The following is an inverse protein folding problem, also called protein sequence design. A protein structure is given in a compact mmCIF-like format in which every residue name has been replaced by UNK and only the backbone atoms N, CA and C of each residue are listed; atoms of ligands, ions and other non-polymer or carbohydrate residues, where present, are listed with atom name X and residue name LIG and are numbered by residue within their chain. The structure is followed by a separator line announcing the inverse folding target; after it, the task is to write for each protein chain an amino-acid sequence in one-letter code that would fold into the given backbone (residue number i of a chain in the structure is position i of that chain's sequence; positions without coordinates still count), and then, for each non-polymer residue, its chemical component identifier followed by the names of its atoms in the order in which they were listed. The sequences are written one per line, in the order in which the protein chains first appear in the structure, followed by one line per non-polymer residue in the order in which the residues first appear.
data_IF_443926220442
#
_entry.id   IF_443926220442
#
_cell.length_a   1.000
_cell.length_b   1.000
_cell.length_c   1.000
_cell.angle_alpha   90.00
_cell.angle_beta   90.00
_cell.angle_gamma   90.00
#
_symmetry.space_group_name_H-M   'P 1'
#
loop_
_entity.id
_entity.type
_entity.pdbx_description
1 polymer ?
#
# COMPACT_ATOMS: atom_id res chain seq x y z
N UNK A 1 -2.28 4.18 -2.74
CA UNK A 1 -3.14 3.27 -3.33
C UNK A 1 -3.84 3.90 -4.72
N UNK A 2 -4.05 3.17 -5.63
CA UNK A 2 -4.84 4.67 -7.24
C UNK A 2 -4.83 3.67 -8.01
N UNK A 3 -5.57 4.24 -9.28
CA UNK A 3 -5.48 3.88 -10.52
C UNK A 3 -5.19 4.80 -11.74
N UNK A 4 -5.03 4.28 -12.91
CA UNK A 4 -5.12 5.73 -13.74
C UNK A 4 -6.55 5.93 -14.77
N UNK A 5 -6.85 7.26 -14.49
CA UNK A 5 -8.07 7.67 -15.42
C UNK A 5 -7.61 8.49 -16.53
N UNK A 6 -8.56 8.72 -17.14
CA UNK A 6 -8.41 9.80 -18.67
C UNK A 6 -8.37 11.24 -18.22
N UNK A 7 -9.70 11.47 -17.44
CA UNK A 7 -9.89 12.67 -17.06
C UNK A 7 -9.55 12.64 -15.35
N UNK A 8 -9.30 13.94 -14.40
CA UNK A 8 -9.45 14.10 -13.72
C UNK A 8 -11.21 13.98 -12.78
N UNK A 9 -10.81 13.19 -11.32
CA UNK A 9 -11.92 13.20 -10.71
C UNK A 9 -12.25 14.13 -9.72
N UNK A 10 -12.82 15.07 -9.97
CA UNK A 10 -12.74 16.30 -8.89
C UNK A 10 -14.22 16.10 -8.15
N UNK A 11 -14.65 15.06 -8.30
CA UNK A 11 -16.31 14.92 -7.26
C UNK A 11 -16.05 15.45 -5.73
N UNK A 12 -17.04 15.63 -4.93
CA UNK A 12 -17.08 15.84 -3.85
C UNK A 12 -16.65 14.78 -3.13
N UNK A 13 -17.29 13.50 -3.18
CA UNK A 13 -17.26 12.68 -2.67
C UNK A 13 -15.44 12.18 -2.69
N UNK A 14 -14.50 12.10 -3.75
CA UNK A 14 -13.52 11.89 -3.43
C UNK A 14 -12.53 12.87 -3.25
N UNK A 15 -12.83 14.03 -3.21
CA UNK A 15 -12.31 14.90 -1.80
C UNK A 15 -12.84 14.47 -0.36
N UNK A 16 -13.69 14.13 -0.33
CA UNK A 16 -14.08 14.13 1.18
C UNK A 16 -12.96 12.54 1.47
N UNK A 17 -12.99 11.71 0.76
CA UNK A 17 -12.32 10.60 0.89
C UNK A 17 -10.98 10.47 0.77
N UNK A 18 -10.25 11.90 0.59
CA UNK A 18 -8.95 12.00 0.53
C UNK A 18 -8.37 11.36 -0.57
N UNK A 19 -9.35 11.53 -1.83
CA UNK A 19 -8.29 11.23 -3.10
C UNK A 19 -8.13 12.45 -3.85
N UNK A 20 -6.98 12.07 -4.69
CA UNK A 20 -6.13 13.41 -5.38
C UNK A 20 -5.63 13.17 -6.18
N UNK A 21 -5.28 13.74 -7.73
CA UNK A 21 -5.73 13.49 -9.27
C UNK A 21 -3.96 14.44 -9.28
N UNK A 22 -2.87 13.32 -9.58
CA UNK A 22 -1.65 13.75 -9.83
C UNK A 22 -1.44 13.54 -11.65
N UNK A 23 -1.02 14.42 -12.08
CA UNK A 23 -0.38 14.38 -13.80
C UNK A 23 -0.16 13.30 -13.74
N UNK A 24 -0.27 12.42 -14.80
CA UNK A 24 0.90 10.96 -15.35
C UNK A 24 1.04 10.94 -16.96
N UNK A 25 1.64 10.41 -17.71
CA UNK A 25 2.03 10.27 -18.67
C UNK A 25 0.77 10.30 -19.90
N UNK A 26 1.17 10.65 -20.60
CA UNK A 26 0.02 11.30 -21.67
C UNK A 26 -0.98 11.91 -21.45
N UNK A 27 -1.21 12.99 -20.79
CA UNK A 27 -2.15 13.97 -20.46
C UNK A 27 -2.98 12.83 -19.29
N UNK A 28 -2.86 11.50 -18.83
CA UNK A 28 -3.73 10.88 -17.90
C UNK A 28 -3.67 11.61 -16.55
N UNK A 29 -4.54 10.73 -15.55
CA UNK A 29 -4.10 11.64 -14.42
C UNK A 29 -3.81 9.85 -13.38
N UNK A 30 -2.88 10.18 -12.45
CA UNK A 30 -2.64 9.38 -11.27
C UNK A 30 -4.31 9.21 -10.21
N UNK A 31 -5.53 8.82 -10.04
CA UNK A 31 -6.20 8.82 -8.99
C UNK A 31 -6.00 8.18 -8.07
N UNK A 32 -5.86 8.78 -6.66
CA UNK A 32 -4.57 8.12 -5.76
C UNK A 32 -5.06 8.54 -4.27
N UNK A 33 -5.11 7.54 -3.72
CA UNK A 33 -4.92 7.97 -2.16
C UNK A 33 -4.24 7.48 -0.92
N UNK A 34 -3.43 8.54 -0.37
CA UNK A 34 -2.12 8.11 0.17
C UNK A 34 -2.50 7.45 1.53
N UNK A 35 -1.88 6.08 1.93
CA UNK A 35 -2.19 5.42 2.84
C UNK A 35 -0.68 5.51 3.56
N UNK A 36 -0.34 5.83 5.07
CA UNK A 36 0.48 5.92 5.94
C UNK A 36 1.24 4.29 5.41
N UNK A 37 0.94 3.28 5.01
CA UNK A 37 1.39 2.75 4.46
C UNK A 37 2.57 1.64 5.39
N UNK A 38 3.57 1.27 4.71
CA UNK A 38 4.98 0.44 5.45
C UNK A 38 5.55 1.76 6.54
N UNK A 39 5.72 2.62 6.52
CA UNK A 39 6.12 3.43 7.37
C UNK A 39 6.22 2.94 8.92
N UNK A 40 4.76 2.60 9.14
CA UNK A 40 4.34 1.86 10.42
C UNK A 40 5.97 0.58 11.13
N UNK A 41 5.93 -0.07 9.93
CA UNK A 41 6.40 -1.14 10.02
C UNK A 41 8.29 -0.53 9.98
N UNK A 42 8.52 0.30 9.50
CA UNK A 42 9.45 0.80 9.62
C UNK A 42 9.85 1.55 10.58
N UNK A 43 9.10 2.21 11.46
CA UNK A 43 8.90 2.95 12.69
C UNK A 43 9.46 1.72 13.65
N UNK A 44 8.37 0.54 13.55
CA UNK A 44 8.52 -0.46 14.42
C UNK A 44 9.90 -1.36 14.20
N UNK A 45 10.24 -1.56 13.04
CA UNK A 45 11.73 -2.22 12.97
C UNK A 45 12.75 -1.26 13.93
N UNK A 46 13.12 -0.13 13.69
CA UNK A 46 13.93 1.04 14.75
C UNK A 46 13.97 0.68 16.32
N UNK A 47 12.54 0.19 16.91
CA UNK A 47 12.30 0.01 18.09
C UNK A 47 12.55 -1.05 18.85
N UNK A 48 13.33 -2.54 17.83
CA UNK A 48 13.68 -3.55 18.18
C UNK A 48 14.97 -3.44 18.49
N UNK A 49 15.15 -4.80 19.91
CA UNK A 49 16.44 -4.92 20.44
C UNK A 49 17.88 -5.03 19.72
N UNK A 50 17.14 -6.12 18.76
CA UNK A 50 17.92 -6.70 17.44
C UNK A 50 17.46 -6.20 15.99
N UNK A 51 18.64 -6.09 15.04
CA UNK A 51 18.51 -6.26 13.85
C UNK A 51 17.68 -7.14 13.06
N UNK A 52 16.34 -7.07 12.48
CA UNK A 52 15.58 -8.09 11.79
C UNK A 52 15.41 -7.62 10.46
N UNK A 53 15.68 -8.23 9.48
CA UNK A 53 15.17 -7.90 7.85
C UNK A 53 13.39 -7.78 7.95
N UNK A 54 13.47 -6.65 7.11
CA UNK A 54 11.94 -7.03 6.53
C UNK A 54 10.83 -8.09 6.42
N UNK A 55 12.04 -9.41 5.68
CA UNK A 55 11.00 -10.67 5.89
C UNK A 55 10.78 -11.23 6.72
N UNK A 56 11.73 -10.62 8.00
CA UNK A 56 11.87 -11.94 9.09
C UNK A 56 10.44 -11.26 10.04
N UNK A 57 10.81 -10.07 9.72
CA UNK A 57 9.16 -9.45 10.74
C UNK A 57 8.29 -9.81 10.18
N UNK A 58 8.32 -9.90 8.98
CA UNK A 58 6.81 -9.98 8.35
C UNK A 58 6.24 -11.60 8.33
N UNK A 59 7.50 -12.84 8.38
CA UNK A 59 7.38 -14.32 8.60
C UNK A 59 6.62 -14.13 10.15
N UNK A 60 7.30 -13.29 11.22
CA UNK A 60 7.36 -13.64 12.41
C UNK A 60 5.18 -13.07 12.68
N UNK A 61 5.66 -11.60 11.88
CA UNK A 61 3.98 -11.11 12.23
C UNK A 61 2.85 -12.41 11.39
N UNK A 62 3.46 -12.95 10.48
CA UNK A 62 2.26 -13.99 9.99
C UNK A 62 1.82 -15.16 10.93
N UNK A 63 2.92 -15.20 11.54
CA UNK A 63 2.10 -16.24 12.70
C UNK A 63 1.73 -15.84 14.11
N UNK A 64 1.24 -14.80 14.34
CA UNK A 64 0.25 -14.36 15.57
C UNK A 64 -1.33 -14.68 15.19
N UNK A 65 -1.91 -14.44 15.76
CA UNK A 65 -3.64 -14.65 15.50
C UNK A 65 -4.05 -13.78 16.57
N UNK A 66 -3.23 -12.23 16.60
CA UNK A 66 -3.99 -11.44 17.34
C UNK A 66 -4.86 -10.40 16.30
N UNK A 67 -6.20 -10.03 17.23
CA UNK A 67 -7.73 -9.53 16.05
C UNK A 67 -7.99 -8.63 15.95
N UNK A 68 -6.89 -7.41 16.65
CA UNK A 68 -6.86 -6.02 17.07
C UNK A 68 -6.76 -5.31 15.50
N UNK A 69 -7.48 -4.14 14.90
CA UNK A 69 -7.19 -3.59 14.24
C UNK A 69 -6.90 -2.05 14.59
N UNK A 70 -6.01 -1.45 14.08
CA UNK A 70 -5.99 0.12 13.95
C UNK A 70 -6.30 0.65 13.00
N UNK A 71 -6.58 2.14 12.72
CA UNK A 71 -6.71 3.06 11.59
C UNK A 71 -5.33 3.30 11.45
N UNK A 72 -5.09 2.94 10.14
CA UNK A 72 -3.67 3.43 9.63
C UNK A 72 -3.48 4.67 9.25
N UNK A 73 -4.45 5.58 9.11
CA UNK A 73 -4.55 6.86 8.44
C UNK A 73 -4.63 7.81 9.77
N UNK A 74 -5.03 7.34 11.24
CA UNK A 74 -4.94 8.06 12.20
C UNK A 74 -4.11 8.91 12.77
N UNK A 75 -4.18 10.24 12.97
CA UNK A 75 -2.69 11.06 13.05
C UNK A 75 -1.96 10.98 14.35
N UNK A 76 -2.23 10.25 15.20
CA UNK A 76 -1.86 9.37 16.34
C UNK A 76 -0.18 8.79 15.60
N UNK A 77 -0.54 8.10 14.24
CA UNK A 77 0.99 7.65 13.73
C UNK A 77 1.84 8.66 12.96
N UNK A 78 1.37 9.17 12.72
CA UNK A 78 1.99 10.43 11.74
C UNK A 78 3.62 10.34 12.05
N UNK A 79 3.58 10.93 13.33
CA UNK A 79 5.22 11.02 14.32
C UNK A 79 5.10 10.87 15.72
N UNK A 80 5.05 9.65 16.11
CA UNK A 80 4.62 9.29 17.20
C UNK A 80 6.44 8.76 17.42
N UNK A 81 6.24 9.02 19.41
CA UNK A 81 7.68 8.74 19.77
C UNK A 81 7.93 7.50 19.95
N UNK A 82 6.74 6.50 19.80
CA UNK A 82 7.07 5.10 19.84
C UNK A 82 5.86 4.52 18.89
N UNK A 83 6.16 3.99 17.74
CA UNK A 83 4.67 3.49 17.19
C UNK A 83 4.58 1.83 17.80
N UNK A 84 5.58 1.36 18.40
CA UNK A 84 4.51 0.48 19.31
C UNK A 84 3.84 0.75 20.41
N UNK A 85 4.04 1.72 21.24
CA UNK A 85 3.62 2.21 22.40
C UNK A 85 2.26 3.09 21.65
N UNK A 86 2.05 3.59 20.61
CA UNK A 86 0.94 4.12 20.01
C UNK A 86 -0.06 3.19 19.41
N UNK A 87 0.32 1.99 18.78
CA UNK A 87 -0.24 0.81 18.65
C UNK A 87 -1.29 0.51 19.81
N UNK A 88 -0.26 0.29 20.72
CA UNK A 88 -0.75 -0.22 21.93
C UNK A 88 -1.92 0.31 22.47
N UNK A 89 -1.66 1.48 22.88
CA UNK A 89 -2.69 2.75 23.15
C UNK A 89 -3.63 2.40 22.38
N UNK A 90 -3.14 2.71 20.92
CA UNK A 90 -5.07 2.79 20.29
C UNK A 90 -5.71 1.62 20.49
N UNK A 91 -5.27 0.75 20.76
CA UNK A 91 -5.92 -0.67 21.01
C UNK A 91 -6.52 -0.99 22.18
N UNK A 92 -5.83 -0.04 23.45
CA UNK A 92 -6.43 0.07 24.46
C UNK A 92 -7.55 1.22 24.32
N UNK A 93 -7.07 2.66 23.73
CA UNK A 93 -8.25 3.31 23.78
C UNK A 93 -9.71 2.83 22.64
N UNK A 94 -9.33 1.85 22.07
CA UNK A 94 -10.88 1.13 21.33
C UNK A 94 -10.83 0.14 22.19
N UNK A 95 -10.72 -0.35 22.92
CA UNK A 95 -11.07 -1.36 24.04
C UNK A 95 -10.54 -2.83 23.18
N UNK A 96 -9.91 -2.71 22.55
CA UNK A 96 -9.41 -4.07 21.79
C UNK A 96 -8.46 -4.47 22.32
N UNK A 97 -7.66 -5.98 22.05
CA UNK A 97 -6.56 -7.04 22.54
C UNK A 97 -5.36 -6.37 22.47
N UNK A 98 -5.23 -5.73 23.33
CA UNK A 98 -3.33 -4.86 23.58
C UNK A 98 -2.40 -5.52 22.91
N UNK A 99 -1.59 -5.39 22.10
CA UNK A 99 -0.33 -6.62 21.58
C UNK A 99 0.85 -6.61 22.64
N UNK A 100 1.44 -8.29 23.07
CA UNK A 100 2.17 -7.77 24.66
C UNK A 100 3.27 -8.16 23.51
N UNK A 101 3.82 -8.31 22.49
CA UNK A 101 4.92 -8.42 21.63
C UNK A 101 5.24 -7.45 20.49
N UNK A 102 6.04 -7.33 20.24
CA UNK A 102 6.38 -6.48 19.11
C UNK A 102 5.86 -7.07 17.68
N UNK A 103 5.75 -8.69 17.40
CA UNK A 103 5.46 -9.78 16.50
C UNK A 103 4.05 -9.23 16.72
N UNK A 104 3.42 -9.46 17.76
CA UNK A 104 1.94 -9.02 17.61
C UNK A 104 1.66 -7.61 16.97
N UNK A 105 2.40 -6.33 17.77
CA UNK A 105 2.54 -5.15 16.99
C UNK A 105 2.55 -5.23 15.25
N UNK A 106 3.50 -5.94 15.33
CA UNK A 106 3.58 -6.21 13.76
C UNK A 106 1.99 -6.87 12.80
N UNK A 107 1.67 -7.98 13.49
CA UNK A 107 0.42 -8.43 12.84
C UNK A 107 -0.35 -7.23 13.06
N UNK A 108 -0.78 -6.86 14.16
CA UNK A 108 -1.63 -5.74 14.01
C UNK A 108 -1.48 -4.96 12.62
N UNK A 109 -0.60 -4.56 12.67
CA UNK A 109 -0.04 -3.17 11.64
C UNK A 109 -0.22 -3.74 9.69
N UNK A 110 -0.02 -5.33 10.01
CA UNK A 110 -0.29 -5.80 8.69
C UNK A 110 -1.14 -6.00 8.30
N UNK A 111 -2.18 -6.64 9.70
CA UNK A 111 -3.78 -6.81 8.96
C UNK A 111 -3.96 -5.07 8.81
N UNK A 112 -3.87 -4.14 9.58
CA UNK A 112 -4.71 -2.66 9.94
C UNK A 112 -4.40 -2.70 8.00
N UNK A 113 -3.30 -2.46 7.51
CA UNK A 113 -2.80 -1.81 6.53
C UNK A 113 -3.66 -2.74 5.47
N UNK A 114 -3.98 -4.30 5.30
CA UNK A 114 -4.80 -4.67 4.56
C UNK A 114 -6.21 -4.31 4.53
N UNK A 115 -6.99 -4.49 5.61
CA UNK A 115 -7.74 -3.76 5.72
C UNK A 115 -7.89 -2.60 4.83
N UNK A 116 -6.97 -1.40 4.95
CA UNK A 116 -7.45 -0.12 4.67
C UNK A 116 -7.27 -0.48 3.09
N UNK A 117 -6.36 -1.19 2.67
CA UNK A 117 -6.39 -1.27 0.92
C UNK A 117 -7.37 -1.82 0.59
N UNK A 118 -8.33 -2.49 1.46
CA UNK A 118 -9.76 -3.29 0.93
C UNK A 118 -10.62 -2.30 0.90
N UNK A 119 -10.88 -1.52 2.28
CA UNK A 119 -11.15 -0.28 2.30
C UNK A 119 -11.56 1.22 0.94
N UNK A 120 -10.05 1.07 0.25
CA UNK A 120 -9.72 2.37 -0.07
C UNK A 120 -9.97 1.55 -1.89
N UNK A 121 -9.90 -0.09 -2.00
CA UNK A 121 -10.08 -0.61 -3.19
C UNK A 121 -12.02 -0.10 -3.39
N UNK A 122 -12.45 -0.80 -2.44
CA UNK A 122 -14.20 -0.51 -2.55
C UNK A 122 -14.53 1.03 -2.98
N UNK A 123 -13.63 2.37 -2.53
CA UNK A 123 -14.10 3.32 -2.67
C UNK A 123 -13.40 4.00 -3.97
N UNK A 124 -12.38 3.51 -4.69
CA UNK A 124 -12.16 3.32 -5.81
C UNK A 124 -13.19 2.84 -6.56
N UNK A 125 -13.36 2.18 -6.26
CA UNK A 125 -14.54 1.03 -7.62
C UNK A 125 -16.30 2.05 -7.73
N UNK A 126 -16.77 2.33 -6.14
CA UNK A 126 -17.58 2.91 -6.09
C UNK A 126 -17.25 4.81 -6.87
N UNK A 127 -16.54 5.34 -6.74
CA UNK A 127 -15.88 6.72 -7.41
C UNK A 127 -15.78 6.18 -8.77
N UNK A 128 -15.11 5.51 -9.53
CA UNK A 128 -14.93 5.20 -11.12
C UNK A 128 -15.91 4.48 -11.45
N UNK A 129 -17.37 3.52 -10.70
CA UNK A 129 -17.74 2.95 -11.40
C UNK A 129 -17.24 1.58 -12.02
N UNK A 130 -15.48 1.52 -12.05
CA UNK A 130 -15.13 0.00 -12.34
C UNK A 130 -14.94 -1.28 -11.22
N UNK A 131 -14.65 -1.81 -11.77
CA UNK A 131 -14.17 -3.51 -10.83
C UNK A 131 -12.75 -3.70 -11.22
N UNK A 132 -12.08 -3.94 -10.05
CA UNK A 132 -10.91 -4.07 -9.83
C UNK A 132 -10.25 -5.46 -10.05
N UNK A 133 -9.86 -6.23 -10.50
CA UNK A 133 -9.52 -7.56 -10.73
C UNK A 133 -7.91 -8.05 -10.47
N UNK A 134 -7.30 -6.76 -10.31
CA UNK A 134 -5.88 -7.15 -9.99
C UNK A 134 -5.32 -5.85 -9.45
N UNK A 135 -4.25 -6.11 -8.32
CA UNK A 135 -3.66 -4.77 -7.91
C UNK A 135 -2.07 -5.14 -7.97
N UNK A 136 -1.38 -4.34 -8.49
CA UNK A 136 0.13 -4.38 -9.04
C UNK A 136 0.99 -3.53 -7.29
N UNK A 137 1.73 -4.21 -7.34
CA UNK A 137 2.67 -4.03 -5.91
C UNK A 137 3.78 -3.75 -6.08
N UNK A 138 4.41 -2.40 -6.36
CA UNK A 138 5.54 -1.72 -6.61
C UNK A 138 6.52 -1.12 -5.78
N UNK A 139 7.76 -1.29 -5.87
CA UNK A 139 8.70 -0.38 -4.65
C UNK A 139 8.20 -1.47 -3.61
N UNK A 140 9.28 -1.53 -2.40
CA UNK A 140 9.47 -2.43 -1.28
C UNK A 140 8.74 -2.80 -0.89
N UNK A 141 7.14 -2.67 -1.10
CA UNK A 141 6.10 -3.43 -1.11
C UNK A 141 5.63 -4.43 -1.31
N UNK A 142 6.65 -4.69 -2.32
CA UNK A 142 6.42 -5.74 -3.38
C UNK A 142 7.23 -7.19 -2.35
N UNK A 143 7.85 -6.81 -1.80
CA UNK A 143 8.70 -8.11 -0.77
C UNK A 143 7.96 -8.51 0.47
N UNK A 144 6.87 -7.65 0.71
CA UNK A 144 5.99 -8.10 1.92
C UNK A 144 4.91 -9.02 1.86
N UNK A 145 5.12 -10.08 1.61
CA UNK A 145 4.48 -11.15 1.30
C UNK A 145 3.56 -11.38 2.11
N UNK A 146 3.47 -11.00 3.30
CA UNK A 146 1.91 -11.76 3.82
C UNK A 146 1.25 -10.65 4.00
N UNK A 147 1.62 -9.26 4.10
CA UNK A 147 0.98 -8.23 3.37
C UNK A 147 0.80 -8.44 2.21
N UNK A 148 1.15 -9.22 1.00
CA UNK A 148 0.03 -8.95 -0.51
C UNK A 148 -0.77 -10.05 0.05
N UNK A 149 -0.82 -11.53 0.96
CA UNK A 149 -2.11 -12.80 0.91
C UNK A 149 -3.32 -11.55 1.92
N UNK A 150 -3.16 -10.86 2.43
CA UNK A 150 -3.75 -10.02 3.57
C UNK A 150 -4.27 -9.39 2.22
N UNK A 151 -4.01 -8.88 1.80
CA UNK A 151 -4.40 -7.79 0.87
C UNK A 151 -5.26 -8.32 -0.64
N UNK A 152 -4.55 -9.62 -1.14
CA UNK A 152 -5.39 -10.60 -2.06
C UNK A 152 -7.31 -10.88 -1.37
N UNK A 153 -7.07 -11.31 0.25
CA UNK A 153 -7.88 -11.73 1.04
C UNK A 153 -9.10 -10.46 1.11
N UNK A 154 -8.57 -9.31 1.59
CA UNK A 154 -9.42 -7.91 1.73
C UNK A 154 -9.94 -7.45 0.71
N UNK A 155 -9.43 -7.94 -0.60
CA UNK A 155 -9.51 -6.80 -1.83
C UNK A 155 -10.60 -7.64 -2.85
N UNK A 156 -10.27 -9.18 -2.69
CA UNK A 156 -10.63 -10.37 -3.30
C UNK A 156 -9.74 -10.04 -5.23
N UNK A 157 -9.20 -9.15 -5.16
CA UNK A 157 -7.67 -9.09 -6.09
C UNK A 157 -6.83 -9.61 -6.22
N UNK A 158 -6.42 -10.43 -7.30
CA UNK A 158 -5.08 -10.67 -7.84
C UNK A 158 -3.87 -9.99 -7.63
N UNK A 159 -2.94 -10.11 -6.81
CA UNK A 159 -1.58 -9.29 -6.77
C UNK A 159 -0.25 -9.37 -7.04
N UNK A 160 0.06 -8.93 -7.82
CA UNK A 160 0.65 -8.79 -8.80
C UNK A 160 2.37 -8.29 -8.19
N UNK A 161 3.28 -8.71 -7.72
CA UNK A 161 4.53 -8.43 -6.99
C UNK A 161 5.48 -7.48 -8.07
N UNK A 162 5.26 -6.20 -8.11
CA UNK A 162 5.80 -5.77 -9.48
C UNK A 162 7.57 -5.87 -9.23
N UNK A 163 8.08 -4.66 -10.36
CA UNK A 163 9.62 -4.68 -9.84
C UNK A 163 9.74 -3.29 -8.70
N UNK A 164 10.84 -3.80 -7.61
CA UNK A 164 10.99 -2.86 -6.68
C UNK A 164 11.52 -1.59 -7.18
N UNK A 165 12.22 -1.26 -8.39
CA UNK A 165 12.61 -0.04 -9.21
C UNK A 165 11.57 0.30 -10.27
N UNK A 166 10.08 -0.09 -10.08
CA UNK A 166 9.08 0.54 -10.77
C UNK A 166 9.58 2.01 -11.10
N UNK A 167 9.98 3.26 -10.09
CA UNK A 167 9.85 4.31 -10.44
C UNK A 167 11.02 4.48 -11.51
N UNK A 168 12.24 4.12 -11.10
CA UNK A 168 13.28 3.92 -12.24
C UNK A 168 12.85 3.63 -13.35
N UNK A 169 11.95 1.93 -13.64
CA UNK A 169 11.94 1.49 -14.99
C UNK A 169 10.93 2.38 -15.96
N UNK A 170 9.90 3.05 -14.65
CA UNK A 170 8.97 4.04 -15.99
C UNK A 170 9.09 5.08 -16.12
N UNK A 171 10.31 6.23 -15.60
CA UNK A 171 11.11 7.04 -16.07
C UNK A 171 11.93 6.37 -17.40
N UNK A 172 12.58 5.56 -17.36
CA UNK A 172 13.55 4.89 -18.91
C UNK A 172 12.55 4.75 -19.88
N UNK A 173 11.39 3.97 -19.12
CA UNK A 173 10.43 3.73 -20.79
C UNK A 173 9.89 5.13 -21.43
N UNK A 174 9.79 6.23 -20.47
CA UNK A 174 9.17 7.26 -21.30
C UNK A 174 9.93 7.84 -22.20
N UNK A 175 11.29 8.06 -21.60
CA UNK A 175 12.62 8.49 -22.11
C UNK A 175 12.77 7.81 -23.82
N UNK A 176 12.41 6.50 -23.80
CA UNK A 176 12.31 5.81 -24.43
C UNK A 176 11.52 5.80 -25.70
N UNK A 177 10.55 5.41 -25.18
CA UNK A 177 9.17 6.27 -26.00
C UNK A 177 9.44 7.18 -26.87
N UNK A 178 10.12 8.14 -26.15
CA UNK A 178 10.27 10.04 -26.46
C UNK A 178 11.38 9.35 -27.86
N UNK A 179 12.18 9.05 -27.42
CA UNK A 179 12.92 8.20 -28.64
C UNK A 179 12.76 7.37 -29.53
N UNK A 180 11.65 6.90 -29.68
CA UNK A 180 10.56 6.09 -30.75
C UNK A 180 11.35 4.46 -30.72
N UNK A 181 11.96 4.81 -29.34
CA UNK A 181 12.67 2.76 -29.03
C UNK A 181 11.24 1.77 -28.93
N UNK A 182 10.19 2.10 -28.30
CA UNK A 182 8.76 1.54 -28.15
C UNK A 182 7.99 2.50 -29.13
N UNK A 183 6.77 1.35 -29.90
CA UNK A 183 6.43 1.67 -30.84
C UNK A 183 5.34 2.92 -30.02
N UNK A 184 4.73 2.34 -28.85
CA UNK A 184 3.49 2.59 -27.90
C UNK A 184 3.90 2.52 -26.82
N UNK A 185 3.14 3.40 -25.27
CA UNK A 185 3.16 2.94 -24.12
C UNK A 185 2.12 0.97 -23.72
N UNK A 186 1.99 0.58 -24.54
CA UNK A 186 1.67 -0.52 -24.74
C UNK A 186 2.38 -1.73 -24.93
N UNK A 187 3.47 -1.39 -25.78
CA UNK A 187 4.27 -2.12 -26.48
C UNK A 187 5.70 -1.94 -25.35
N UNK A 188 5.81 -0.62 -24.37
CA UNK A 188 6.48 -0.65 -23.37
C UNK A 188 6.00 -1.10 -22.03
N UNK A 189 4.52 -1.46 -21.60
CA UNK A 189 4.38 -1.99 -21.00
C UNK A 189 4.41 -3.26 -21.26
N UNK A 190 4.39 -4.03 -22.06
CA UNK A 190 4.54 -5.57 -22.16
C UNK A 190 6.22 -5.63 -22.15
N UNK A 191 6.88 -5.08 -22.66
CA UNK A 191 8.41 -5.22 -22.71
C UNK A 191 8.63 -5.45 -21.08
N UNK A 192 8.23 -4.27 -20.59
CA UNK A 192 8.45 -5.00 -19.07
C UNK A 192 7.72 -5.86 -18.11
N UNK A 193 7.08 -6.58 -18.44
CA UNK A 193 6.39 -7.58 -17.99
C UNK A 193 6.80 -8.78 -18.47
N UNK A 194 7.55 -9.17 -19.36
CA UNK A 194 8.16 -10.07 -19.86
C UNK A 194 9.65 -10.24 -19.67
N UNK A 195 10.52 -9.34 -18.67
CA UNK A 195 11.94 -8.99 -18.01
C UNK A 195 11.43 -9.29 -16.59
#
# INVERSE_FOLDING_TARGET
MGTELLDADCTLESMQDNFTNEGGYDHRFRYLKNIMGLWMIQSVKKEFEAEYSFAYICDMASKQTIPSIVDCNNDMFLAPKSMIGAVKKYCEDTNQQVPQNEWEVASVIYNSLGKCYGDTIKQMEEHTGKKYKRVYVVGGGANAEYLNKITAKQTGCEIYAGPAEATAIGNLAVQMLANKEFKDLKDARKCISES
#
